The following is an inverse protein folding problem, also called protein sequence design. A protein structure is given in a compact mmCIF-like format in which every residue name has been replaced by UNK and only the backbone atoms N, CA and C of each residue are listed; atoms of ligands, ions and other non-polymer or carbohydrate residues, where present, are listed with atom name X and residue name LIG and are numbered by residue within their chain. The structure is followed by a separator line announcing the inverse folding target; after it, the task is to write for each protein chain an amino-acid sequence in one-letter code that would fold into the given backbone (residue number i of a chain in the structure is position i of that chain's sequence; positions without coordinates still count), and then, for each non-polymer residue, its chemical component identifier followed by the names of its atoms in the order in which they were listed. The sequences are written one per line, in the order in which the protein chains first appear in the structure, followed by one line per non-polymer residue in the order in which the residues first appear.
data_IF_640416114198
#
_entry.id   IF_640416114198
#
_cell.length_a   1.000
_cell.length_b   1.000
_cell.length_c   1.000
_cell.angle_alpha   90.00
_cell.angle_beta   90.00
_cell.angle_gamma   90.00
#
_symmetry.space_group_name_H-M   'P 1'
#
loop_
_entity.id
_entity.type
_entity.pdbx_description
1 polymer ?
#
# COMPACT_ATOMS: atom_id res chain seq x y z
N UNK A 1 -0.50 -0.95 28.57
CA UNK A 1 -0.28 -0.55 27.48
C UNK A 1 -0.89 -2.27 26.97
N UNK A 2 -2.58 -1.82 27.02
CA UNK A 2 -2.86 -3.45 26.41
C UNK A 2 -4.13 -3.11 25.77
N UNK A 3 -4.17 -1.83 24.81
CA UNK A 3 -5.39 -1.64 23.76
C UNK A 3 -5.45 -2.19 22.03
N UNK A 4 -3.82 -2.62 21.96
CA UNK A 4 -3.31 -2.73 20.69
C UNK A 4 -4.07 -4.55 20.65
N UNK A 5 -3.88 -4.95 20.86
CA UNK A 5 -4.39 -6.60 21.21
C UNK A 5 -5.73 -6.85 20.99
N UNK A 6 -6.86 -5.96 21.47
CA UNK A 6 -8.35 -6.13 21.17
C UNK A 6 -7.96 -5.90 19.86
N UNK A 7 -8.16 -4.77 19.65
CA UNK A 7 -8.66 -4.15 17.72
C UNK A 7 -7.46 -5.40 16.87
N UNK A 8 -7.00 -6.38 17.24
CA UNK A 8 -6.72 -7.19 16.43
C UNK A 8 -7.42 -8.54 16.48
N UNK A 9 -8.48 -8.88 16.94
CA UNK A 9 -9.50 -10.05 16.66
C UNK A 9 -11.34 -9.74 16.56
N UNK A 10 -11.00 -8.20 15.55
CA UNK A 10 -12.41 -7.89 15.59
C UNK A 10 -12.97 -8.66 13.44
N UNK A 11 -13.74 -9.32 13.11
CA UNK A 11 -14.16 -9.74 11.80
C UNK A 11 -14.58 -8.37 10.94
N UNK A 12 -13.85 -7.06 11.17
CA UNK A 12 -14.18 -6.48 10.22
C UNK A 12 -13.20 -6.57 8.69
N UNK A 13 -12.98 -7.17 8.62
CA UNK A 13 -12.09 -7.41 7.32
C UNK A 13 -12.70 -7.12 5.99
N UNK A 14 -11.60 -6.07 5.37
CA UNK A 14 -12.01 -5.91 3.76
C UNK A 14 -10.91 -6.04 3.32
N UNK A 15 -10.72 -6.30 1.79
CA UNK A 15 -9.74 -6.15 1.20
C UNK A 15 -8.91 -4.53 1.17
N UNK A 16 -7.84 -4.62 0.83
CA UNK A 16 -7.13 -3.26 0.88
C UNK A 16 -7.31 -2.44 -0.27
N UNK A 17 -7.43 -3.57 -1.66
CA UNK A 17 -7.76 -3.18 -2.61
C UNK A 17 -9.10 -3.86 -2.89
N UNK A 18 -10.19 -2.57 -3.07
CA UNK A 18 -11.42 -3.15 -3.47
C UNK A 18 -11.78 -2.78 -4.95
N UNK A 19 -12.48 -3.19 -5.89
CA UNK A 19 -13.19 -2.91 -6.78
C UNK A 19 -14.22 -1.73 -6.72
N UNK A 20 -14.36 -0.33 -6.98
CA UNK A 20 -15.17 0.35 -6.73
C UNK A 20 -16.01 0.93 -7.86
N UNK A 21 -16.99 0.32 -7.92
CA UNK A 21 -18.01 0.89 -8.87
C UNK A 21 -19.24 1.88 -8.46
N UNK A 22 -19.13 2.98 -7.27
CA UNK A 22 -20.17 3.64 -7.23
C UNK A 22 -19.50 5.03 -6.02
N UNK A 23 -19.63 6.60 -6.20
CA UNK A 23 -18.77 7.15 -5.85
C UNK A 23 -19.31 7.47 -4.29
N UNK A 24 -20.54 6.55 -3.34
CA UNK A 24 -20.53 6.44 -2.26
C UNK A 24 -19.79 5.88 -1.31
N UNK A 25 -18.93 4.71 -2.24
CA UNK A 25 -17.77 4.21 -1.71
C UNK A 25 -16.60 4.39 -1.26
N UNK A 26 -16.33 5.92 -2.55
CA UNK A 26 -15.23 6.52 -1.82
C UNK A 26 -15.17 6.64 -0.14
N UNK A 27 -16.22 7.31 0.19
CA UNK A 27 -16.68 7.87 1.48
C UNK A 27 -16.30 6.54 3.03
N UNK A 28 -16.45 5.15 2.65
CA UNK A 28 -15.92 4.22 3.42
C UNK A 28 -14.35 3.81 3.62
N UNK A 29 -13.77 4.23 2.37
CA UNK A 29 -12.63 4.07 2.48
C UNK A 29 -11.51 4.92 2.91
N UNK A 30 -12.31 6.21 3.35
CA UNK A 30 -11.78 7.04 4.19
C UNK A 30 -12.39 6.79 5.87
N UNK A 31 -12.17 5.78 5.94
CA UNK A 31 -12.11 5.34 7.49
C UNK A 31 -10.98 5.23 8.26
N UNK A 32 -10.21 5.75 9.80
CA UNK A 32 -8.95 5.47 10.01
C UNK A 32 -8.56 4.22 10.22
N UNK A 33 -9.29 3.19 9.87
CA UNK A 33 -8.85 1.73 9.54
C UNK A 33 -7.98 1.37 8.56
N UNK A 34 -8.19 2.07 7.54
CA UNK A 34 -7.87 2.36 5.61
C UNK A 34 -6.40 3.10 6.50
N UNK A 35 -6.07 3.92 7.38
CA UNK A 35 -4.97 4.76 7.53
C UNK A 35 -4.02 4.26 8.65
N UNK A 36 -4.73 3.59 9.50
CA UNK A 36 -3.55 2.58 10.19
C UNK A 36 -3.09 1.28 10.01
N UNK A 37 -3.85 0.53 9.07
CA UNK A 37 -3.50 -0.53 8.08
C UNK A 37 -3.01 -0.16 6.93
N UNK A 38 -3.35 0.79 6.72
CA UNK A 38 -1.99 1.13 5.02
C UNK A 38 -0.90 1.82 5.56
N UNK A 39 -1.09 2.42 6.87
CA UNK A 39 0.43 2.62 7.14
C UNK A 39 1.54 1.14 7.63
N UNK A 40 0.85 0.53 8.32
CA UNK A 40 1.19 -0.54 8.51
C UNK A 40 1.60 -1.66 7.54
N UNK A 41 0.91 -1.35 6.35
CA UNK A 41 1.38 -2.32 5.79
C UNK A 41 2.61 -1.58 4.17
N UNK A 42 2.49 0.12 4.66
CA UNK A 42 4.02 0.40 3.98
C UNK A 42 4.89 0.53 4.72
N UNK A 43 4.81 0.19 5.98
CA UNK A 43 5.83 0.32 7.01
C UNK A 43 7.00 -1.69 6.67
N UNK A 44 5.64 -2.21 6.43
CA UNK A 44 6.17 -3.29 6.30
C UNK A 44 6.82 -3.50 4.46
N UNK A 45 6.23 -2.67 3.84
CA UNK A 45 6.88 -2.63 2.34
C UNK A 45 8.20 -2.36 2.54
N UNK A 46 8.23 -1.21 3.29
CA UNK A 46 9.38 -0.42 3.37
C UNK A 46 10.73 -1.51 3.82
N UNK A 47 10.04 -1.88 4.89
CA UNK A 47 10.95 -3.05 5.53
C UNK A 47 11.46 -3.89 4.83
N UNK A 48 10.69 -4.36 3.78
CA UNK A 48 10.72 -5.40 2.93
C UNK A 48 11.53 -5.58 1.66
N UNK A 49 11.51 -4.37 0.86
CA UNK A 49 12.01 -3.73 -0.17
C UNK A 49 13.88 -3.05 0.18
N UNK A 50 13.59 -2.78 1.72
CA UNK A 50 14.38 -1.87 2.41
C UNK A 50 14.71 -0.69 1.87
N UNK A 51 14.83 0.38 2.87
CA UNK A 51 14.72 1.92 2.46
C UNK A 51 15.14 2.74 1.74
N UNK A 52 16.49 2.31 1.29
CA UNK A 52 16.94 3.39 0.34
C UNK A 52 16.40 2.78 -1.46
N UNK A 53 16.49 1.32 -1.59
CA UNK A 53 15.88 0.74 -2.31
C UNK A 53 14.18 1.63 -3.00
N UNK A 54 13.54 1.70 -1.73
CA UNK A 54 11.92 2.09 -1.70
C UNK A 54 12.05 3.80 -2.12
N UNK A 55 13.14 4.20 -1.46
CA UNK A 55 13.43 6.00 -1.99
C UNK A 55 13.36 6.23 -3.38
N UNK A 56 14.39 5.27 -4.01
CA UNK A 56 14.64 5.47 -5.22
C UNK A 56 13.82 4.87 -6.22
N UNK A 57 13.10 3.84 -5.81
CA UNK A 57 11.51 3.45 -6.37
C UNK A 57 11.10 4.24 -6.50
N UNK A 58 10.31 5.05 -5.79
CA UNK A 58 9.26 6.05 -5.36
C UNK A 58 9.92 7.09 -6.11
N UNK A 59 11.44 7.52 -5.90
CA UNK A 59 11.28 8.89 -6.91
C UNK A 59 11.59 8.66 -8.44
N UNK A 60 11.55 6.90 -8.81
CA UNK A 60 11.58 6.46 -10.47
C UNK A 60 10.02 6.75 -10.86
N UNK A 61 9.29 5.84 -10.38
CA UNK A 61 7.82 6.23 -10.31
C UNK A 61 7.43 7.42 -10.22
N UNK A 62 7.18 8.14 -9.77
CA UNK A 62 7.23 9.47 -9.41
C UNK A 62 7.16 10.51 -10.82
N UNK A 63 8.68 10.49 -10.78
CA UNK A 63 9.22 11.00 -12.05
C UNK A 63 8.84 10.14 -13.49
N UNK A 64 8.50 8.72 -13.62
CA UNK A 64 8.08 8.09 -15.06
C UNK A 64 6.17 8.36 -14.93
N UNK A 65 5.74 8.85 -13.85
CA UNK A 65 4.15 9.02 -14.42
C UNK A 65 3.82 10.57 -13.83
N UNK A 66 5.04 11.72 -14.00
CA UNK A 66 4.23 12.76 -13.76
C UNK A 66 3.23 13.76 -14.05
N UNK A 67 2.57 14.51 -14.12
CA UNK A 67 1.03 15.19 -14.50
C UNK A 67 0.43 13.67 -15.41
N UNK A 68 0.33 12.67 -14.54
CA UNK A 68 -0.25 11.63 -15.22
C UNK A 68 -1.07 10.44 -13.90
N UNK A 69 -1.77 9.51 -14.47
CA UNK A 69 -2.45 8.43 -13.53
C UNK A 69 -1.39 7.53 -13.59
N UNK A 70 -1.93 6.63 -12.28
CA UNK A 70 -1.00 5.45 -12.36
C UNK A 70 -2.48 4.56 -11.42
N UNK A 71 -1.82 3.25 -11.44
CA UNK A 71 -2.62 2.09 -10.80
C UNK A 71 -0.75 1.54 -9.19
N UNK A 72 -1.73 0.72 -8.57
CA UNK A 72 -0.36 -0.03 -7.93
C UNK A 72 0.23 -0.89 -8.58
N UNK A 73 -0.36 -1.74 -9.74
CA UNK A 73 0.61 -2.34 -10.18
C UNK A 73 1.98 -1.44 -10.43
N UNK A 74 1.55 0.01 -11.26
CA UNK A 74 2.69 1.08 -11.21
C UNK A 74 3.66 1.06 -10.35
N UNK A 75 3.67 1.31 -9.12
CA UNK A 75 4.23 1.56 -8.07
C UNK A 75 4.86 0.17 -7.69
N UNK A 76 4.35 -0.88 -7.51
CA UNK A 76 5.04 -2.35 -7.38
C UNK A 76 6.14 -2.71 -8.36
N UNK A 77 5.71 -1.71 -9.72
CA UNK A 77 6.75 -2.29 -10.49
C UNK A 77 7.94 -1.58 -10.71
N UNK A 78 7.83 -0.26 -10.12
CA UNK A 78 8.81 0.49 -9.69
C UNK A 78 9.89 0.11 -8.82
N UNK A 79 9.06 -0.29 -7.71
CA UNK A 79 9.41 -0.79 -6.33
C UNK A 79 10.39 -2.58 -6.45
N UNK A 80 10.02 -3.02 -7.40
CA UNK A 80 10.33 -4.47 -8.09
C UNK A 80 12.04 -4.02 -8.89
N UNK A 81 12.07 -3.19 -9.77
CA UNK A 81 13.39 -2.55 -10.34
C UNK A 81 14.10 -2.19 -9.44
N UNK A 82 13.79 -1.59 -8.53
CA UNK A 82 15.06 -1.10 -7.73
C UNK A 82 15.28 -1.92 -6.25
N UNK A 83 14.76 -2.81 -5.99
CA UNK A 83 15.06 -3.65 -4.91
C UNK A 83 15.33 -5.09 -5.01
N UNK A 84 14.83 -5.47 -6.62
CA UNK A 84 15.43 -7.05 -7.17
C UNK A 84 14.67 -7.66 -6.55
N UNK A 85 13.44 -7.55 -5.65
CA UNK A 85 12.20 -8.24 -4.97
C UNK A 85 11.05 -8.37 -5.86
N UNK A 86 10.82 -9.64 -6.20
CA UNK A 86 9.46 -10.03 -6.58
C UNK A 86 8.13 -9.56 -5.58
N UNK A 87 7.51 -8.40 -6.29
CA UNK A 87 6.46 -8.03 -5.38
C UNK A 87 4.63 -8.58 -5.91
N UNK A 88 4.75 -8.37 -6.79
CA UNK A 88 3.82 -9.45 -7.63
C UNK A 88 3.08 -10.89 -6.70
N UNK A 89 4.04 -11.59 -5.91
CA UNK A 89 3.89 -12.49 -4.93
C UNK A 89 3.73 -12.04 -3.49
N UNK A 90 4.25 -10.60 -3.26
CA UNK A 90 4.21 -10.12 -2.10
C UNK A 90 2.43 -9.21 -1.72
N UNK A 91 2.00 -8.57 -2.73
CA UNK A 91 1.04 -8.51 -3.57
C UNK A 91 -0.18 -8.96 -3.48
N UNK A 92 -0.20 -10.32 -3.38
CA UNK A 92 -1.34 -11.30 -3.10
C UNK A 92 -2.17 -11.37 -2.01
#
# INVERSE_FOLDING_TARGET
KTWAYRQDQLPSTHPIMADIGDLDDVLVNFDGITYAKGASVLKQLVAYVGKDAFFQGVQAYFKAHAFGNTRLSDLLGALEKTSGRDLKTWSK
#
